data_IF_704737507381
#
_entry.id   IF_704737507381
#
_cell.length_a   1.000
_cell.length_b   1.000
_cell.length_c   1.000
_cell.angle_alpha   90.00
_cell.angle_beta   90.00
_cell.angle_gamma   90.00
#
_symmetry.space_group_name_H-M   'P 1'
#
loop_
_entity.id
_entity.type
_entity.pdbx_description
1 polymer ?
#
# COMPACT_ATOMS: atom_id res chain seq x y z
N UNK A 1 8.86 13.53 -13.05
CA UNK A 1 7.68 12.91 -13.17
C UNK A 1 6.60 13.26 -12.66
N UNK A 2 5.65 13.25 -13.84
CA UNK A 2 4.40 13.73 -13.63
C UNK A 2 3.81 12.79 -12.67
N UNK A 3 3.16 13.41 -11.18
CA UNK A 3 3.04 12.14 -10.39
C UNK A 3 1.17 12.31 -11.22
N UNK A 4 0.23 11.12 -11.43
CA UNK A 4 -1.15 11.34 -11.69
C UNK A 4 -2.47 10.77 -10.34
N UNK A 5 -1.81 11.31 -9.38
CA UNK A 5 -2.19 11.55 -8.40
C UNK A 5 -3.35 12.63 -7.75
N UNK A 6 -4.88 12.42 -8.28
CA UNK A 6 -5.55 13.13 -8.33
C UNK A 6 -6.78 13.01 -6.70
N UNK A 7 -6.81 13.81 -6.21
CA UNK A 7 -7.26 14.12 -5.06
C UNK A 7 -8.45 13.97 -5.53
N UNK A 8 -9.72 13.59 -4.53
CA UNK A 8 -11.12 13.22 -4.65
C UNK A 8 -11.66 13.97 -3.59
N UNK A 9 -12.06 15.12 -3.80
CA UNK A 9 -12.52 15.57 -2.54
C UNK A 9 -14.36 15.25 -2.19
N UNK A 10 -14.27 14.67 -0.68
CA UNK A 10 -15.91 14.00 -0.61
C UNK A 10 -16.49 14.54 0.78
N UNK A 11 -17.59 15.13 0.66
CA UNK A 11 -18.45 15.39 1.91
C UNK A 11 -18.53 14.50 2.70
N UNK A 12 -18.45 14.18 4.13
CA UNK A 12 -18.52 13.35 5.08
C UNK A 12 -19.35 13.51 6.19
N UNK A 13 -19.53 14.78 6.61
CA UNK A 13 -20.29 15.12 7.91
C UNK A 13 -20.61 17.00 7.15
N UNK A 14 -21.95 17.30 7.71
CA UNK A 14 -22.42 18.22 7.85
C UNK A 14 -22.87 18.62 9.80
N UNK A 15 -22.15 19.60 10.35
CA UNK A 15 -22.60 19.45 11.59
C UNK A 15 -22.67 21.31 11.73
N UNK A 16 -23.41 21.54 12.86
CA UNK A 16 -23.96 23.48 12.77
C UNK A 16 -23.24 23.92 11.43
N UNK A 17 -23.92 23.98 10.63
CA UNK A 17 -24.02 24.86 9.01
C UNK A 17 -22.31 24.41 8.63
N UNK A 18 -21.23 23.84 9.35
CA UNK A 18 -20.64 23.75 9.10
C UNK A 18 -19.79 22.59 8.05
N UNK A 19 -19.26 22.61 6.87
CA UNK A 19 -19.58 21.21 6.36
C UNK A 19 -18.21 20.30 6.53
N UNK A 20 -17.95 19.27 6.51
CA UNK A 20 -16.49 18.60 6.39
C UNK A 20 -16.30 17.85 5.36
N UNK A 21 -15.02 17.63 4.75
CA UNK A 21 -14.46 16.78 3.56
C UNK A 21 -13.16 16.31 3.96
N UNK A 22 -13.27 15.25 3.51
CA UNK A 22 -12.34 14.24 2.96
C UNK A 22 -11.68 14.16 1.77
N UNK A 23 -10.46 14.38 1.94
CA UNK A 23 -9.60 14.42 0.99
C UNK A 23 -8.53 13.16 0.29
N UNK A 24 -9.55 12.26 -0.20
CA UNK A 24 -8.76 10.50 -0.54
C UNK A 24 -7.94 10.31 -1.84
N UNK A 25 -7.59 9.47 -1.84
CA UNK A 25 -7.28 9.24 -2.88
C UNK A 25 -7.90 7.53 -3.13
N UNK A 26 -8.11 6.83 -4.64
CA UNK A 26 -8.01 5.41 -4.98
C UNK A 26 -6.23 4.92 -4.66
N UNK A 27 -6.99 3.81 -3.13
CA UNK A 27 -5.44 2.61 -3.01
C UNK A 27 -5.07 2.25 -4.30
N UNK A 28 -5.84 2.30 -5.12
CA UNK A 28 -5.24 1.41 -6.58
C UNK A 28 -4.22 2.69 -7.26
N UNK A 29 -4.10 3.72 -7.84
CA UNK A 29 -3.80 5.12 -8.28
C UNK A 29 -2.90 5.12 -7.21
N UNK A 30 -2.81 5.00 -5.69
CA UNK A 30 -1.74 5.33 -5.02
C UNK A 30 -0.11 3.73 -5.16
N UNK A 31 -0.69 3.09 -5.08
CA UNK A 31 0.16 1.59 -5.41
C UNK A 31 0.58 1.78 -7.05
N UNK A 32 -0.27 2.02 -7.74
CA UNK A 32 0.29 2.20 -9.35
C UNK A 32 1.42 2.81 -9.20
N UNK A 33 1.19 4.35 -8.97
CA UNK A 33 2.41 5.65 -8.69
C UNK A 33 3.17 5.14 -7.81
N UNK A 34 3.51 4.41 -6.77
CA UNK A 34 4.55 3.88 -6.17
C UNK A 34 5.26 2.96 -6.97
N UNK A 35 4.71 2.32 -7.38
CA UNK A 35 5.16 0.95 -8.50
C UNK A 35 6.13 2.16 -9.83
N UNK A 36 5.38 2.88 -10.23
CA UNK A 36 6.07 4.05 -11.01
C UNK A 36 7.31 4.48 -11.01
N UNK A 37 8.06 4.37 -9.73
CA UNK A 37 8.98 5.16 -8.89
C UNK A 37 10.00 3.89 -9.06
N UNK A 38 10.98 3.85 -9.84
CA UNK A 38 12.11 2.57 -10.29
C UNK A 38 12.46 2.23 -9.03
N UNK A 39 12.94 3.52 -8.42
CA UNK A 39 13.89 2.87 -6.93
C UNK A 39 12.94 2.26 -6.21
N UNK A 40 11.70 2.33 -6.16
CA UNK A 40 11.23 2.05 -5.14
C UNK A 40 10.75 0.79 -5.56
N UNK A 41 10.79 0.38 -6.55
CA UNK A 41 9.79 -0.98 -7.43
C UNK A 41 10.95 -1.70 -7.27
N UNK A 42 11.82 -1.86 -7.69
CA UNK A 42 13.26 -2.72 -7.50
C UNK A 42 13.05 -3.10 -6.15
N UNK A 43 12.76 -2.33 -4.86
CA UNK A 43 12.51 -3.29 -3.47
C UNK A 43 11.83 -3.72 -3.38
N UNK A 44 10.49 -3.84 -3.99
CA UNK A 44 10.15 -5.13 -3.59
C UNK A 44 10.02 -6.47 -3.89
N UNK A 45 9.39 -7.02 -3.31
CA UNK A 45 9.56 -8.26 -3.48
C UNK A 45 8.08 -9.05 -4.34
N UNK A 46 7.78 -8.96 -5.09
CA UNK A 46 6.87 -9.45 -6.20
C UNK A 46 6.30 -10.74 -5.80
N UNK A 47 7.12 -11.38 -5.71
CA UNK A 47 6.60 -13.03 -5.39
C UNK A 47 5.99 -13.25 -4.27
N UNK A 48 4.46 -13.58 -4.25
CA UNK A 48 3.79 -13.42 -3.34
C UNK A 48 3.65 -15.44 -3.49
N UNK A 49 4.44 -16.15 -2.24
CA UNK A 49 4.34 -17.43 -2.23
C UNK A 49 3.24 -17.66 -1.06
N UNK A 50 2.35 -18.56 -1.08
CA UNK A 50 1.52 -18.62 -0.42
C UNK A 50 2.09 -20.07 1.08
N UNK A 51 2.16 -19.17 2.29
CA UNK A 51 3.18 -20.04 3.06
C UNK A 51 2.20 -20.25 3.94
N UNK A 52 2.23 -21.92 4.37
CA UNK A 52 1.57 -22.16 5.30
C UNK A 52 2.59 -23.61 6.12
N UNK A 53 2.76 -22.53 7.68
CA UNK A 53 3.06 -24.03 8.41
C UNK A 53 2.02 -25.11 9.54
N UNK A 54 2.19 -26.01 8.77
CA UNK A 54 1.74 -27.78 9.17
C UNK A 54 1.89 -27.70 10.77
N UNK A 55 0.37 -27.62 11.38
CA UNK A 55 0.70 -27.82 12.76
C UNK A 55 -0.35 -28.88 13.51
N UNK A 56 -0.09 -29.37 14.18
CA UNK A 56 -0.96 -30.70 14.87
C UNK A 56 -2.42 -30.72 14.41
N UNK A 57 -3.16 -29.75 14.10
CA UNK A 57 -4.20 -29.81 13.54
C UNK A 57 -5.00 -28.66 12.86
N UNK A 58 -3.41 -28.88 11.86
CA UNK A 58 -4.16 -27.90 10.65
C UNK A 58 -3.20 -27.23 9.88
N UNK A 59 -3.73 -26.20 9.02
CA UNK A 59 -2.49 -25.01 8.18
C UNK A 59 -2.51 -23.88 9.01
N UNK A 60 -1.21 -23.38 9.21
CA UNK A 60 -1.00 -21.55 9.96
C UNK A 60 -0.47 -21.10 8.77
N UNK A 61 -1.50 -19.74 8.43
CA UNK A 61 -0.33 -19.25 7.34
C UNK A 61 0.40 -18.35 7.89
N UNK A 62 1.61 -18.46 7.17
CA UNK A 62 2.62 -17.47 7.42
C UNK A 62 2.92 -16.42 6.45
N UNK A 63 3.23 -15.60 7.13
CA UNK A 63 3.58 -14.23 6.42
C UNK A 63 5.35 -14.00 5.77
N UNK A 64 5.23 -14.75 4.46
CA UNK A 64 6.89 -13.61 3.81
C UNK A 64 7.71 -12.41 4.07
N UNK A 65 8.69 -12.36 3.94
CA UNK A 65 9.02 -10.89 4.02
C UNK A 65 8.85 -9.99 3.00
N UNK A 66 7.85 -8.80 2.86
CA UNK A 66 7.34 -7.95 1.61
C UNK A 66 8.66 -7.52 1.08
N UNK A 67 9.64 -7.07 1.72
CA UNK A 67 10.53 -6.50 0.77
C UNK A 67 11.79 -6.92 1.58
N UNK A 68 12.80 -6.67 0.63
CA UNK A 68 14.27 -7.14 0.70
C UNK A 68 15.15 -6.50 1.52
N UNK A 69 14.66 -5.65 2.90
CA UNK A 69 15.36 -5.28 3.89
C UNK A 69 16.08 -4.20 3.66
N UNK A 70 16.81 -3.86 2.34
CA UNK A 70 17.62 -3.17 2.04
C UNK A 70 17.43 -1.31 1.31
N UNK A 71 15.91 -0.92 1.62
CA UNK A 71 15.98 0.39 1.18
C UNK A 71 16.09 1.28 2.24
N UNK A 72 16.69 1.36 3.44
CA UNK A 72 17.71 2.36 4.47
C UNK A 72 19.09 2.14 3.71
N UNK A 73 19.69 1.05 3.65
CA UNK A 73 21.13 0.66 3.20
C UNK A 73 21.74 1.58 2.28
N UNK A 74 21.19 2.61 1.53
CA UNK A 74 22.03 3.52 0.46
C UNK A 74 21.61 5.07 0.92
N UNK A 75 21.01 5.06 2.00
CA UNK A 75 20.61 6.64 2.79
C UNK A 75 22.62 6.73 3.81
#
# INVERSE_FOLDING_TARGET
MKSNLSYKKTKVLNHDNTEYFLYHMLLMSCIQNILEISDISQTFVLEYEELYKTIKNGKENIYKEQNNGKWWKTT
#
